data_IF_182257653117
#
_entry.id   IF_182257653117
#
_cell.length_a   1.000
_cell.length_b   1.000
_cell.length_c   1.000
_cell.angle_alpha   90.00
_cell.angle_beta   90.00
_cell.angle_gamma   90.00
#
_symmetry.space_group_name_H-M   'P 1'
#
loop_
_entity.id
_entity.type
_entity.pdbx_description
1 polymer ?
#
# COMPACT_ATOMS: atom_id res chain seq x y z
N UNK A 1 -21.05 10.22 3.86
CA UNK A 1 -19.66 10.05 3.68
C UNK A 1 -18.58 9.39 5.03
N UNK A 2 -18.48 8.67 5.08
CA UNK A 2 -16.97 8.05 5.91
C UNK A 2 -15.91 8.50 5.32
N UNK A 3 -14.77 9.17 6.27
CA UNK A 3 -13.76 9.60 6.05
C UNK A 3 -12.28 8.60 5.84
N UNK A 4 -11.73 8.45 5.08
CA UNK A 4 -10.39 7.81 4.97
C UNK A 4 -9.65 8.51 6.50
N UNK A 5 -9.56 8.30 7.58
CA UNK A 5 -8.82 8.51 8.38
C UNK A 5 -7.27 8.17 8.47
N UNK A 6 -6.95 6.64 7.74
CA UNK A 6 -5.14 7.04 7.65
C UNK A 6 -4.53 8.35 6.49
N UNK A 7 -5.65 8.78 5.50
CA UNK A 7 -5.65 9.76 5.13
C UNK A 7 -5.26 11.05 5.65
N UNK A 8 -6.12 11.05 6.74
CA UNK A 8 -6.41 12.50 7.56
C UNK A 8 -5.33 12.24 8.53
N UNK A 9 -4.59 11.18 8.71
CA UNK A 9 -3.72 10.49 10.01
C UNK A 9 -2.38 11.55 8.99
N UNK A 10 -2.34 10.55 8.44
CA UNK A 10 -0.76 11.07 7.36
C UNK A 10 -0.86 12.40 6.74
N UNK A 11 -1.83 13.44 6.47
CA UNK A 11 -1.92 14.51 6.25
C UNK A 11 -1.34 15.50 7.74
N UNK A 12 -1.84 14.75 9.03
CA UNK A 12 -1.63 15.17 10.33
C UNK A 12 0.53 15.01 11.07
N UNK A 13 0.77 14.03 10.02
CA UNK A 13 2.23 14.02 10.19
C UNK A 13 2.18 12.43 11.58
N UNK A 14 1.11 12.01 11.43
CA UNK A 14 0.96 10.68 11.99
C UNK A 14 1.11 8.89 11.75
N UNK A 15 1.46 8.17 12.41
CA UNK A 15 2.35 7.40 11.59
C UNK A 15 0.98 6.56 11.31
N UNK A 16 0.61 5.29 10.37
CA UNK A 16 -0.33 4.55 10.16
C UNK A 16 0.74 3.20 10.25
N UNK A 17 -0.19 1.83 9.97
CA UNK A 17 0.30 0.55 10.24
C UNK A 17 -0.64 -0.11 9.71
N UNK A 18 -0.15 -1.19 8.22
CA UNK A 18 -1.00 -2.27 7.96
C UNK A 18 -0.15 -3.00 7.25
N UNK A 19 -0.92 -3.98 6.39
CA UNK A 19 -0.14 -5.30 5.85
C UNK A 19 -0.69 -5.45 4.87
N UNK A 20 -0.28 -6.75 4.10
CA UNK A 20 -0.61 -7.39 2.74
C UNK A 20 -1.91 -8.06 3.13
N UNK A 21 -2.44 -8.32 1.76
CA UNK A 21 -3.88 -9.78 2.21
C UNK A 21 -3.51 -10.54 0.62
N UNK A 22 -2.62 -11.62 0.36
CA UNK A 22 -2.00 -12.17 -1.00
C UNK A 22 -3.28 -13.00 -1.37
N UNK A 23 -3.63 -13.90 -0.42
CA UNK A 23 -4.44 -14.74 -0.45
C UNK A 23 -5.98 -14.54 -0.75
N UNK A 24 -6.12 -14.91 -2.27
CA UNK A 24 -7.43 -14.30 -2.88
C UNK A 24 -8.58 -15.23 -2.23
N UNK A 25 -9.25 -15.11 -0.87
CA UNK A 25 -10.34 -15.29 -0.16
C UNK A 25 -10.87 -14.10 0.78
N UNK A 26 -12.00 -13.50 0.65
CA UNK A 26 -12.42 -12.78 1.36
C UNK A 26 -12.47 -13.02 2.78
N UNK A 27 -12.54 -14.23 3.32
CA UNK A 27 -12.33 -14.24 5.16
C UNK A 27 -11.62 -14.29 5.27
N UNK A 28 -10.35 -14.22 4.66
CA UNK A 28 -8.53 -13.08 5.24
C UNK A 28 -8.95 -11.80 5.37
N UNK A 29 -9.38 -11.18 4.32
CA UNK A 29 -9.99 -9.45 4.98
C UNK A 29 -11.11 -9.71 6.49
N UNK A 30 -11.97 -10.78 6.26
CA UNK A 30 -12.38 -10.68 7.35
C UNK A 30 -11.94 -10.78 8.89
N UNK A 31 -11.36 -12.16 8.64
CA UNK A 31 -10.61 -12.50 9.96
C UNK A 31 -9.01 -11.32 10.20
N UNK A 32 -8.35 -10.74 9.36
CA UNK A 32 -7.20 -9.77 9.64
C UNK A 32 -8.03 -8.35 9.53
N UNK A 33 -9.41 -7.99 9.42
CA UNK A 33 -9.93 -7.18 9.83
C UNK A 33 -9.96 -6.92 11.50
N UNK A 34 -9.52 -7.76 12.29
CA UNK A 34 -10.09 -7.90 13.61
C UNK A 34 -8.68 -7.59 14.41
N UNK A 35 -7.33 -7.40 13.51
CA UNK A 35 -6.26 -7.45 14.62
C UNK A 35 -5.62 -6.50 14.71
N UNK A 36 -6.53 -5.13 14.17
CA UNK A 36 -6.01 -4.08 15.31
C UNK A 36 -4.91 -2.90 13.93
N UNK A 37 -5.25 -3.61 12.37
CA UNK A 37 -4.48 -2.88 11.39
C UNK A 37 -4.95 -1.82 10.72
N UNK A 38 -4.67 -0.47 10.81
CA UNK A 38 -5.15 0.76 10.12
C UNK A 38 -5.61 0.79 8.83
N UNK A 39 -5.26 -0.08 8.35
CA UNK A 39 -5.07 -0.59 6.54
C UNK A 39 -4.65 -1.97 6.43
N UNK A 40 -5.38 -2.42 5.16
CA UNK A 40 -5.41 -3.53 4.85
C UNK A 40 -5.19 -3.75 3.18
N UNK A 41 -4.13 -3.99 2.47
CA UNK A 41 -4.08 -3.50 0.67
C UNK A 41 -4.18 -5.00 0.43
N UNK A 42 -5.52 -5.42 -0.69
CA UNK A 42 -5.73 -6.07 -1.35
C UNK A 42 -4.13 -6.61 -2.70
N UNK A 43 -3.84 -7.38 -2.74
CA UNK A 43 -2.66 -7.20 -3.61
C UNK A 43 -3.43 -8.14 -5.23
N UNK A 44 -2.64 -7.41 -6.16
CA UNK A 44 -3.45 -7.82 -7.37
C UNK A 44 -2.14 -8.15 -8.43
N UNK A 45 -1.18 -7.25 -8.30
CA UNK A 45 0.11 -7.58 -9.31
C UNK A 45 0.80 -9.05 -9.03
N UNK A 46 1.05 -9.64 -7.44
CA UNK A 46 1.33 -10.43 -7.41
C UNK A 46 0.95 -11.72 -6.82
N UNK A 47 -0.66 -11.74 -6.62
CA UNK A 47 -1.52 -12.96 -6.15
C UNK A 47 -2.39 -13.04 -7.48
N UNK A 48 -2.93 -14.27 -7.47
CA UNK A 48 -4.06 -14.56 -8.43
C UNK A 48 -5.37 -14.25 -7.87
N UNK A 49 -5.52 -13.14 -6.94
CA UNK A 49 -7.09 -12.38 -6.41
C UNK A 49 -8.01 -11.68 -7.55
N UNK A 50 -8.95 -12.14 -7.87
CA UNK A 50 -9.97 -11.65 -8.79
C UNK A 50 -10.76 -10.35 -8.10
N UNK A 51 -11.07 -9.43 -9.29
CA UNK A 51 -12.08 -8.53 -9.26
C UNK A 51 -13.39 -8.72 -8.14
N UNK A 52 -13.92 -9.22 -8.12
CA UNK A 52 -14.99 -9.97 -7.25
C UNK A 52 -14.26 -10.63 -5.91
N UNK A 53 -13.29 -11.04 -5.39
CA UNK A 53 -12.82 -10.92 -4.19
C UNK A 53 -12.66 -9.75 -3.49
N UNK A 54 -11.88 -9.15 -4.71
CA UNK A 54 -11.13 -7.84 -4.16
C UNK A 54 -12.29 -6.60 -3.45
N UNK A 55 -13.99 -6.96 -4.62
CA UNK A 55 -14.59 -6.50 -4.45
C UNK A 55 -15.55 -6.37 -2.56
N UNK A 56 -15.73 -8.32 -2.31
CA UNK A 56 -15.78 -8.35 -1.42
C UNK A 56 -15.09 -8.00 -0.37
N UNK A 57 -14.11 -8.33 -0.67
CA UNK A 57 -12.54 -7.79 0.68
C UNK A 57 -12.87 -6.32 1.10
N UNK A 58 -13.05 -5.43 0.42
CA UNK A 58 -13.45 -4.01 0.20
C UNK A 58 -14.02 -3.67 1.28
N UNK A 59 -15.37 -4.48 1.10
CA UNK A 59 -16.70 -4.42 1.85
C UNK A 59 -16.20 -4.72 3.52
N UNK A 60 -16.35 -5.44 3.74
CA UNK A 60 -15.53 -6.05 4.89
C UNK A 60 -14.98 -5.18 5.43
N UNK A 61 -13.72 -4.60 5.07
CA UNK A 61 -12.51 -4.00 5.39
C UNK A 61 -13.55 -2.81 6.11
N UNK A 62 -14.12 -1.86 4.82
CA UNK A 62 -14.69 -0.72 5.01
C UNK A 62 -16.28 -0.76 6.31
N UNK A 63 -16.52 -1.96 6.45
CA UNK A 63 -17.45 -2.36 7.41
C UNK A 63 -17.23 -2.31 8.36
N UNK A 64 -15.70 -3.28 9.11
CA UNK A 64 -14.91 -3.04 9.97
C UNK A 64 -14.28 -2.02 10.52
N UNK A 65 -14.43 -0.98 10.33
CA UNK A 65 -13.48 0.36 10.08
C UNK A 65 -11.71 0.14 9.85
N UNK A 66 -11.39 -0.95 8.96
CA UNK A 66 -10.09 -0.73 8.35
C UNK A 66 -10.30 -0.30 6.99
N UNK A 67 -9.43 0.54 6.64
CA UNK A 67 -9.51 1.31 5.48
C UNK A 67 -8.83 0.28 4.19
N UNK A 68 -9.64 -0.12 3.33
CA UNK A 68 -9.44 -0.81 2.10
C UNK A 68 -8.69 -0.54 1.40
N UNK A 69 -7.12 -0.92 0.98
CA UNK A 69 -6.28 -0.54 0.16
C UNK A 69 -5.97 -1.00 -1.01
N UNK A 70 -5.72 -1.42 -2.22
CA UNK A 70 -5.61 -2.01 -3.31
C UNK A 70 -3.95 -1.80 -3.75
N UNK A 71 -3.04 -2.97 -4.08
CA UNK A 71 -2.19 -2.73 -4.86
C UNK A 71 -2.64 -3.25 -6.75
N UNK A 72 -2.41 -1.97 -7.35
CA UNK A 72 -2.87 -2.23 -8.55
C UNK A 72 -1.82 -3.50 -9.75
N UNK A 73 -1.67 -4.02 -10.92
CA UNK A 73 -1.37 -4.98 -11.46
C UNK A 73 -0.35 -4.52 -12.16
N UNK A 74 -0.47 -2.81 -12.39
CA UNK A 74 0.27 -1.64 -13.53
C UNK A 74 -0.20 0.27 -13.56
N UNK A 75 1.05 0.88 -13.28
CA UNK A 75 -0.06 2.23 -13.75
C UNK A 75 -0.97 2.53 -15.02
N UNK A 76 -1.74 1.76 -14.98
CA UNK A 76 -2.78 2.36 -16.47
C UNK A 76 -4.22 3.08 -15.82
N UNK A 77 -4.89 3.71 -16.26
CA UNK A 77 -5.82 4.40 -16.16
C UNK A 77 -7.28 3.59 -15.73
N UNK A 78 -7.31 2.50 -16.28
CA UNK A 78 -8.21 1.24 -16.22
C UNK A 78 -7.97 0.96 -14.68
N UNK A 79 -6.79 0.16 -14.53
CA UNK A 79 -6.18 -0.58 -13.23
C UNK A 79 -6.90 0.36 -12.27
N UNK A 80 -6.25 1.57 -12.22
CA UNK A 80 -6.58 2.36 -10.88
C UNK A 80 -7.88 2.78 -10.95
N UNK A 81 -8.59 2.98 -11.35
CA UNK A 81 -10.11 3.85 -11.72
C UNK A 81 -10.93 2.61 -10.91
N UNK A 82 -10.98 1.53 -11.72
CA UNK A 82 -12.27 -0.27 -11.88
C UNK A 82 -11.73 -0.11 -9.95
N UNK A 83 -10.52 -0.03 -9.54
CA UNK A 83 -10.57 -0.88 -8.60
C UNK A 83 -11.27 0.58 -7.59
N UNK A 84 -11.10 1.75 -7.89
CA UNK A 84 -11.52 2.58 -7.24
C UNK A 84 -13.16 3.04 -7.31
N UNK A 85 -13.98 2.37 -8.44
CA UNK A 85 -15.05 2.25 -8.90
C UNK A 85 -15.82 1.27 -8.11
N UNK A 86 -14.55 -0.06 -7.67
CA UNK A 86 -14.97 -1.02 -7.07
C UNK A 86 -14.90 -0.65 -5.39
N UNK A 87 -14.73 0.57 -4.83
CA UNK A 87 -14.77 1.13 -3.65
C UNK A 87 -13.69 0.82 -2.81
N UNK A 88 -12.46 0.75 -3.55
CA UNK A 88 -11.27 0.55 -2.50
C UNK A 88 -11.58 2.07 -2.19
N UNK A 89 -10.81 2.24 -1.25
CA UNK A 89 -10.23 3.70 -0.48
C UNK A 89 -8.84 4.75 -1.19
N UNK A 90 -8.34 3.77 -1.80
CA UNK A 90 -6.84 4.18 -2.36
C UNK A 90 -6.13 2.81 -2.89
N UNK A 91 -5.24 3.36 -3.78
CA UNK A 91 -4.43 2.74 -4.40
C UNK A 91 -3.22 2.84 -3.94
N UNK A 92 -2.55 1.64 -4.51
CA UNK A 92 -0.95 1.72 -4.27
C UNK A 92 -0.31 0.71 -5.82
N UNK A 93 0.65 1.92 -6.55
CA UNK A 93 0.57 1.51 -7.61
C UNK A 93 1.88 1.44 -7.89
N UNK A 94 2.45 0.52 -8.80
CA UNK A 94 3.76 -0.16 -8.35
C UNK A 94 4.75 0.66 -9.79
N UNK A 95 6.32 0.67 -9.73
CA UNK A 95 6.99 1.21 -11.02
C UNK A 95 6.92 2.29 -11.23
N UNK A 96 6.53 3.29 -10.44
CA UNK A 96 6.63 5.04 -10.49
C UNK A 96 8.27 5.21 -10.60
N UNK A 97 8.84 5.63 -11.91
CA UNK A 97 9.59 5.66 -12.31
C UNK A 97 9.94 7.53 -12.53
N UNK A 98 9.03 7.83 -12.77
CA UNK A 98 9.36 9.25 -13.17
C UNK A 98 8.07 10.00 -12.73
N UNK A 99 8.01 11.49 -12.77
CA UNK A 99 6.99 12.59 -12.37
C UNK A 99 5.68 12.24 -13.49
N UNK A 100 5.99 11.93 -14.68
CA UNK A 100 4.90 11.78 -15.55
C UNK A 100 4.35 10.29 -15.80
N UNK A 101 4.69 9.44 -15.15
CA UNK A 101 4.21 8.55 -14.39
C UNK A 101 2.93 8.62 -13.64
N UNK A 102 4.01 9.69 -12.32
CA UNK A 102 3.10 10.09 -11.20
C UNK A 102 2.15 10.67 -11.30
N UNK A 103 1.80 11.68 -12.24
CA UNK A 103 1.38 12.89 -12.80
C UNK A 103 0.17 11.89 -13.30
N UNK A 104 0.58 10.45 -13.90
CA UNK A 104 -0.74 9.77 -14.53
C UNK A 104 -1.48 9.23 -13.56
N UNK A 105 -1.07 8.21 -12.72
CA UNK A 105 -1.23 8.02 -11.18
C UNK A 105 -2.29 8.99 -10.78
N UNK A 106 -2.38 10.26 -10.95
CA UNK A 106 -2.87 11.43 -10.15
C UNK A 106 -4.68 11.76 -10.62
N UNK A 107 -4.06 11.38 -12.05
CA UNK A 107 -5.00 12.09 -12.85
C UNK A 107 -5.51 10.61 -13.38
N UNK A 108 -5.40 9.48 -12.94
CA UNK A 108 -6.25 8.53 -12.84
C UNK A 108 -7.19 8.06 -11.57
N UNK A 109 -6.96 8.60 -10.49
CA UNK A 109 -6.96 8.66 -8.99
C UNK A 109 -8.35 9.25 -8.39
N UNK A 110 -7.91 10.93 -9.59
CA UNK A 110 -8.90 12.02 -9.32
C UNK A 110 -9.69 12.56 -10.35
N UNK A 111 -11.39 12.97 -9.71
CA UNK A 111 -12.16 13.64 -10.53
C UNK A 111 -11.74 14.84 -10.60
N UNK A 112 -12.29 15.32 -12.03
CA UNK A 112 -11.64 16.41 -12.64
C UNK A 112 -12.42 18.19 -11.82
N UNK A 113 -11.69 19.09 -11.49
CA UNK A 113 -10.61 19.23 -12.56
C UNK A 113 -8.90 18.88 -11.96
N UNK A 114 -8.95 18.16 -10.77
CA UNK A 114 -7.54 17.75 -10.62
C UNK A 114 -7.08 16.42 -11.14
N UNK A 115 -7.83 15.88 -11.64
CA UNK A 115 -7.40 14.87 -12.52
C UNK A 115 -8.43 14.42 -13.86
N UNK A 116 -8.38 13.11 -14.25
CA UNK A 116 -9.19 12.90 -15.78
C UNK A 116 -10.12 10.96 -14.96
N UNK A 117 -10.42 10.76 -13.99
CA UNK A 117 -11.05 9.75 -13.45
C UNK A 117 -12.53 10.22 -14.09
N UNK A 118 -13.02 8.70 -14.88
CA UNK A 118 -14.17 8.74 -15.00
C UNK A 118 -15.26 8.71 -14.13
N UNK A 119 -17.05 9.20 -14.27
CA UNK A 119 -17.51 8.90 -13.18
C UNK A 119 -18.13 7.88 -13.74
N UNK A 120 -18.29 6.79 -12.67
CA UNK A 120 -18.52 5.49 -12.69
C UNK A 120 -18.67 4.57 -11.05
N UNK A 121 -19.12 3.31 -10.83
CA UNK A 121 -18.81 2.64 -9.83
C UNK A 121 -20.56 3.03 -8.74
N UNK A 122 -20.34 2.16 -7.98
CA UNK A 122 -21.76 2.12 -7.15
C UNK A 122 -21.12 1.99 -5.93
N UNK A 123 -19.76 1.59 -5.32
CA UNK A 123 -19.72 0.70 -4.09
C UNK A 123 -19.47 1.80 -3.28
N UNK A 124 -19.31 3.28 -3.52
CA UNK A 124 -19.53 4.02 -2.39
C UNK A 124 -20.36 4.31 -1.55
N UNK A 125 -21.73 3.47 -2.07
CA UNK A 125 -22.95 3.50 -0.98
C UNK A 125 -22.41 2.41 -0.07
N UNK A 126 -21.67 1.51 -0.49
CA UNK A 126 -21.69 0.38 0.64
C UNK A 126 -20.23 0.96 1.84
N UNK A 127 -19.06 1.26 1.06
CA UNK A 127 -17.76 1.31 1.31
C UNK A 127 -17.61 2.52 1.98
N UNK A 128 -18.47 3.80 1.32
CA UNK A 128 -18.17 4.86 1.93
C UNK A 128 -19.34 5.84 2.31
N UNK A 129 -20.65 4.69 2.74
CA UNK A 129 -21.73 5.20 2.89
C UNK A 129 -22.28 6.89 2.95
N UNK A 130 -22.57 6.73 1.79
CA UNK A 130 -23.16 8.16 0.98
C UNK A 130 -23.50 7.82 -0.53
N UNK A 131 -24.14 8.80 -0.75
CA UNK A 131 -24.71 8.56 -2.46
C UNK A 131 -23.76 9.25 -3.07
N UNK A 132 -24.23 9.01 -4.69
CA UNK A 132 -23.50 9.45 -5.25
C UNK A 132 -22.90 10.93 -5.93
N UNK A 133 -23.71 11.61 -5.46
CA UNK A 133 -23.49 13.02 -5.99
C UNK A 133 -22.54 13.76 -4.83
N UNK A 134 -22.68 13.14 -3.67
CA UNK A 134 -21.87 13.65 -2.38
C UNK A 134 -20.86 12.77 -2.65
N UNK A 135 -20.48 11.88 -2.97
CA UNK A 135 -19.08 10.70 -3.34
C UNK A 135 -18.20 11.94 -4.16
N UNK A 136 -18.86 11.97 -5.71
CA UNK A 136 -17.91 12.64 -6.52
C UNK A 136 -17.76 13.82 -6.00
N UNK A 137 -18.39 14.88 -5.52
CA UNK A 137 -18.47 15.93 -4.79
C UNK A 137 -16.81 15.59 -3.84
N UNK A 138 -16.78 15.07 -3.20
CA UNK A 138 -16.03 14.95 -1.98
C UNK A 138 -14.70 14.02 -2.02
N UNK A 139 -14.56 12.49 -3.44
CA UNK A 139 -13.93 11.62 -3.05
C UNK A 139 -12.23 11.85 -3.28
N UNK A 140 -12.18 13.16 -4.42
CA UNK A 140 -10.76 13.47 -4.51
C UNK A 140 -10.28 13.74 -2.56
N UNK A 141 -11.00 14.04 -2.08
CA UNK A 141 -10.37 14.69 -0.15
C UNK A 141 -10.74 13.12 0.42
N UNK A 142 -10.65 11.99 -0.05
CA UNK A 142 -10.69 10.48 0.47
C UNK A 142 -9.76 9.96 -0.16
N UNK A 143 -9.59 9.45 -1.41
CA UNK A 143 -8.71 8.66 -2.05
C UNK A 143 -7.43 8.34 -1.96
N UNK A 144 -6.97 7.90 -1.08
CA UNK A 144 -5.24 7.83 -0.84
C UNK A 144 -4.49 7.26 -2.31
N UNK A 145 -3.26 8.10 -2.50
CA UNK A 145 -2.81 7.86 -3.70
C UNK A 145 -1.29 7.86 -3.15
N UNK A 146 -1.27 6.39 -3.68
CA UNK A 146 0.21 5.88 -2.92
C UNK A 146 0.97 5.47 -4.47
N UNK A 147 2.05 6.06 -4.20
CA UNK A 147 3.11 5.63 -5.58
C UNK A 147 4.30 4.83 -4.85
N UNK A 148 4.68 3.77 -5.94
CA UNK A 148 5.97 2.80 -5.22
C UNK A 148 7.19 3.54 -6.00
N UNK A 149 8.42 3.48 -5.03
CA UNK A 149 9.78 3.49 -4.84
C UNK A 149 10.48 2.57 -4.95
N UNK A 150 10.65 1.94 -6.15
CA UNK A 150 11.03 0.37 -6.30
C UNK A 150 12.29 0.05 -7.09
N UNK A 151 12.69 0.91 -7.64
CA UNK A 151 13.56 0.80 -8.65
C UNK A 151 14.91 2.13 -8.71
N UNK A 152 15.85 1.97 -9.13
CA UNK A 152 16.87 2.69 -8.96
C UNK A 152 16.14 4.36 -9.43
N UNK A 153 16.02 4.31 -11.04
CA UNK A 153 15.44 5.31 -11.33
C UNK A 153 14.65 6.04 -10.43
N UNK A 154 13.42 5.10 -10.02
CA UNK A 154 12.64 6.61 -9.17
C UNK A 154 13.29 6.59 -7.80
N UNK A 155 14.40 6.26 -7.07
CA UNK A 155 15.53 6.96 -6.52
C UNK A 155 16.13 7.99 -6.73
N UNK A 156 16.66 8.16 -8.18
CA UNK A 156 16.94 8.96 -8.99
C UNK A 156 16.29 10.48 -9.10
N UNK A 157 14.76 10.21 -10.05
CA UNK A 157 13.64 10.56 -10.12
C UNK A 157 13.08 11.40 -9.20
N UNK A 158 13.42 10.74 -7.84
CA UNK A 158 12.62 11.01 -6.39
C UNK A 158 12.11 12.15 -5.87
N UNK A 159 12.90 13.28 -6.12
CA UNK A 159 12.35 14.64 -6.23
C UNK A 159 11.44 15.24 -6.84
N UNK A 160 11.38 14.95 -8.25
CA UNK A 160 10.14 15.44 -9.27
C UNK A 160 9.23 14.66 -9.36
N UNK A 161 9.00 13.13 -8.55
CA UNK A 161 8.05 12.39 -8.67
C UNK A 161 7.14 13.05 -7.37
N UNK A 162 7.95 13.64 -6.22
CA UNK A 162 7.23 13.98 -4.88
C UNK A 162 7.03 15.61 -5.42
N UNK A 163 7.28 15.95 -6.45
CA UNK A 163 6.83 17.36 -6.13
C UNK A 163 5.28 17.51 -7.28
N UNK A 164 4.95 16.06 -7.38
CA UNK A 164 3.79 16.24 -7.91
C UNK A 164 2.12 16.00 -7.65
N UNK A 165 1.77 17.28 -7.56
CA UNK A 165 0.19 17.41 -6.55
C UNK A 165 -0.26 16.26 -6.60
N UNK A 166 -0.88 15.80 -5.73
CA UNK A 166 -2.00 14.76 -5.27
C UNK A 166 -1.64 13.66 -4.71
N UNK A 167 -0.30 13.40 -4.77
CA UNK A 167 0.12 12.20 -4.34
C UNK A 167 0.27 12.13 -2.60
N UNK A 168 -0.55 11.52 -2.20
CA UNK A 168 0.02 11.65 -0.38
C UNK A 168 1.05 11.01 0.06
N UNK A 169 1.57 9.49 -0.90
CA UNK A 169 2.56 8.63 0.03
C UNK A 169 3.64 8.17 -0.92
N UNK A 170 4.85 8.05 -0.99
CA UNK A 170 5.96 7.60 -1.57
C UNK A 170 6.23 6.35 -0.60
N UNK A 171 6.07 5.11 -1.41
CA UNK A 171 6.04 4.04 -0.73
C UNK A 171 7.60 3.19 -1.12
N UNK A 172 8.39 3.08 -0.01
CA UNK A 172 10.14 2.03 -0.69
C UNK A 172 9.33 0.42 -0.61
N UNK A 173 9.28 0.04 -2.18
CA UNK A 173 9.20 -1.39 -2.30
C UNK A 173 10.64 -2.55 -1.84
N UNK A 174 11.59 -2.90 -0.78
CA UNK A 174 12.44 -3.06 -0.80
C UNK A 174 13.12 -3.97 -1.65
N UNK A 175 12.33 -5.21 -1.92
CA UNK A 175 12.77 -6.17 -2.83
C UNK A 175 13.31 -6.11 -3.97
N UNK A 176 12.23 -5.40 -4.80
CA UNK A 176 12.11 -4.79 -6.58
C UNK A 176 13.42 -3.95 -5.92
N UNK A 177 13.25 -2.79 -5.05
CA UNK A 177 14.60 -1.75 -5.23
C UNK A 177 16.12 -2.59 -5.18
N UNK A 178 16.07 -3.51 -3.78
CA UNK A 178 17.43 -4.34 -4.00
C UNK A 178 17.64 -5.00 -5.47
N UNK A 179 16.48 -5.30 -5.85
CA UNK A 179 17.00 -6.05 -6.93
C UNK A 179 17.71 -5.46 -7.98
N UNK A 180 16.56 -4.59 -8.43
CA UNK A 180 17.08 -3.24 -9.15
C UNK A 180 18.35 -2.31 -9.39
N UNK A 181 19.21 -2.85 -7.77
CA UNK A 181 20.85 -2.00 -7.54
C UNK A 181 21.45 -3.73 -7.62
N UNK A 182 20.64 -4.72 -8.59
CA UNK A 182 21.89 -5.90 -8.16
C UNK A 182 22.04 -6.54 -7.25
N UNK A 183 21.26 -6.38 -6.17
CA UNK A 183 21.43 -7.05 -5.15
C UNK A 183 20.22 -8.31 -5.18
N UNK A 184 20.40 -9.64 -4.01
CA UNK A 184 19.65 -10.12 -3.78
C UNK A 184 18.20 -9.65 -3.34
N UNK A 185 16.83 -9.80 -3.39
CA UNK A 185 15.98 -8.95 -2.69
C UNK A 185 15.88 -9.43 -1.27
N UNK A 186 15.85 -8.58 -0.93
CA UNK A 186 15.57 -8.33 0.58
C UNK A 186 15.07 -7.50 1.54
N UNK A 187 14.08 -7.38 2.70
CA UNK A 187 13.44 -6.26 3.29
C UNK A 187 14.54 -5.20 3.78
N UNK A 188 15.98 -5.39 4.30
CA UNK A 188 16.74 -4.18 4.89
C UNK A 188 18.14 -4.79 4.90
N UNK A 189 18.97 -4.28 4.27
CA UNK A 189 20.56 -4.21 4.23
C UNK A 189 20.98 -3.32 4.65
N UNK A 190 22.11 -3.37 4.92
CA UNK A 190 23.40 -2.24 5.22
C UNK A 190 24.51 -1.85 3.76
N UNK A 191 23.53 -2.52 2.47
CA UNK A 191 24.43 -1.54 1.59
C UNK A 191 24.43 -0.59 1.44
N UNK A 192 25.35 0.60 1.32
CA UNK A 192 25.30 2.16 1.29
C UNK A 192 24.04 2.66 0.18
N UNK A 193 24.28 1.84 -0.73
CA UNK A 193 22.88 2.50 -1.79
C UNK A 193 21.85 2.44 -1.39
N UNK A 194 21.64 1.52 -0.81
CA UNK A 194 19.98 1.23 -0.32
C UNK A 194 19.76 2.35 0.61
N UNK A 195 20.99 2.14 1.80
CA UNK A 195 20.19 3.22 3.27
C UNK A 195 20.57 4.12 2.54
N UNK A 196 21.26 4.94 2.01
CA UNK A 196 21.38 6.01 0.90
C UNK A 196 19.80 6.30 -0.03
N UNK A 197 19.60 5.29 -0.32
CA UNK A 197 18.26 5.39 -0.76
C UNK A 197 16.88 5.37 0.34
N UNK A 198 16.82 4.89 0.83
CA UNK A 198 15.96 4.82 1.68
C UNK A 198 16.26 6.72 2.69
N UNK A 199 17.02 6.80 3.30
CA UNK A 199 17.08 8.19 3.66
C UNK A 199 16.69 9.29 2.90
N UNK A 200 17.04 9.25 1.37
CA UNK A 200 16.94 10.09 0.38
C UNK A 200 15.36 10.05 0.42
N UNK A 201 14.44 9.39 0.33
CA UNK A 201 13.19 9.29 -0.06
C UNK A 201 12.74 9.89 1.28
N UNK A 202 13.12 9.46 2.78
CA UNK A 202 12.58 9.48 4.19
C UNK A 202 12.61 11.60 3.98
N UNK A 203 13.79 12.12 3.69
CA UNK A 203 14.23 13.69 3.36
C UNK A 203 13.10 14.33 2.67
N UNK A 204 13.19 13.75 1.38
CA UNK A 204 12.52 13.87 0.29
C UNK A 204 10.87 14.24 0.29
N UNK A 205 10.52 13.35 0.95
CA UNK A 205 8.77 12.97 1.39
C UNK A 205 8.69 14.05 2.60
N UNK A 206 9.62 13.79 3.07
CA UNK A 206 9.25 15.34 4.37
C UNK A 206 9.07 16.51 3.91
N UNK A 207 10.12 16.86 2.76
CA UNK A 207 10.64 18.30 2.34
C UNK A 207 9.31 18.74 1.29
N UNK A 208 8.79 17.46 0.61
CA UNK A 208 7.25 17.73 -0.07
C UNK A 208 5.92 17.62 0.39
N UNK A 209 6.04 17.91 1.64
CA UNK A 209 4.48 16.92 2.78
C UNK A 209 4.17 15.75 2.19
N UNK A 210 4.64 14.95 1.45
CA UNK A 210 4.00 13.82 0.90
C UNK A 210 4.77 12.97 1.93
N UNK A 211 3.75 11.65 2.61
CA UNK A 211 4.14 10.63 3.88
C UNK A 211 5.02 9.95 3.12
N UNK A 212 6.27 9.81 3.74
CA UNK A 212 7.26 8.25 3.70
C UNK A 212 6.97 7.35 4.07
N UNK A 213 6.73 5.88 3.19
CA UNK A 213 6.46 4.46 3.81
C UNK A 213 7.11 3.66 2.94
N UNK A 214 7.72 2.66 3.48
CA UNK A 214 7.93 1.15 3.50
C UNK A 214 7.42 0.23 4.00
N UNK A 215 7.74 -0.67 3.23
CA UNK A 215 7.42 -2.29 3.51
C UNK A 215 8.43 -3.00 4.55
N UNK A 216 8.26 -3.74 5.65
CA UNK A 216 9.03 -4.01 6.66
C UNK A 216 9.14 -5.70 7.09
N UNK A 217 9.90 -6.42 7.12
CA UNK A 217 9.44 -8.11 7.30
C UNK A 217 8.92 -8.22 8.61
N UNK A 218 9.20 -7.01 9.92
CA UNK A 218 8.73 -7.33 11.12
C UNK A 218 8.45 -6.08 12.18
N UNK A 219 8.23 -6.63 13.23
CA UNK A 219 7.52 -5.41 14.12
C UNK A 219 8.51 -4.73 14.68
N UNK A 220 10.21 -5.08 15.04
CA UNK A 220 11.31 -4.67 14.92
C UNK A 220 11.45 -3.50 14.17
N UNK A 221 11.88 -3.95 13.03
CA UNK A 221 12.05 -2.96 11.91
C UNK A 221 10.70 -2.30 11.61
N UNK A 222 9.40 -2.56 12.29
CA UNK A 222 8.73 -1.37 12.06
C UNK A 222 8.63 -0.51 12.71
N UNK A 223 9.24 -0.66 14.23
CA UNK A 223 9.26 0.30 15.14
C UNK A 223 10.68 1.14 15.05
N UNK A 224 11.70 0.63 14.39
CA UNK A 224 12.78 1.33 13.96
C UNK A 224 12.49 2.54 12.89
N UNK A 225 11.64 1.92 11.82
CA UNK A 225 11.37 3.12 10.70
C UNK A 225 10.43 4.00 10.99
N UNK A 226 9.24 3.67 12.27
CA UNK A 226 8.22 4.62 12.76
C UNK A 226 9.44 5.36 13.51
N UNK A 227 10.49 5.56 14.42
CA UNK A 227 11.53 5.71 15.27
C UNK A 227 12.05 6.97 14.30
N UNK A 228 12.37 6.53 13.10
CA UNK A 228 12.92 7.49 11.92
C UNK A 228 11.88 8.70 11.42
N UNK A 229 10.76 8.08 11.31
CA UNK A 229 9.85 9.08 10.94
C UNK A 229 9.03 8.94 9.66
N UNK A 230 9.37 7.67 9.34
CA UNK A 230 8.21 6.72 8.35
C UNK A 230 7.11 6.74 8.88
N UNK A 231 6.02 7.16 7.83
CA UNK A 231 4.36 7.29 8.13
C UNK A 231 3.70 6.24 7.72
N UNK A 232 3.66 5.36 6.67
CA UNK A 232 3.01 4.64 6.33
C UNK A 232 3.94 3.05 6.02
N UNK A 233 3.64 2.38 7.06
CA UNK A 233 4.54 1.27 7.36
C UNK A 233 3.80 -0.01 7.30
N UNK A 234 4.02 -0.76 6.27
CA UNK A 234 3.65 -2.34 6.17
C UNK A 234 4.65 -3.42 6.69
N UNK A 235 3.72 -4.20 7.56
CA UNK A 235 4.61 -5.06 7.87
C UNK A 235 4.09 -6.15 7.59
N UNK A 236 5.07 -6.83 6.88
CA UNK A 236 5.15 -8.58 6.00
C UNK A 236 3.90 -8.44 5.64
N UNK A 237 3.56 -9.88 5.06
CA UNK A 237 2.15 -9.84 4.69
C UNK A 237 1.32 -11.06 5.64
N UNK A 238 -0.46 -11.23 5.60
CA UNK A 238 -0.61 -12.18 6.01
C UNK A 238 -0.27 -13.43 5.89
N UNK A 239 -0.15 -13.97 4.80
CA UNK A 239 0.41 -15.10 4.22
C UNK A 239 1.85 -15.10 5.48
N UNK A 240 2.90 -14.28 5.15
CA UNK A 240 4.46 -14.87 6.19
C UNK A 240 3.88 -14.33 7.78
N UNK A 241 3.10 -14.04 7.95
CA UNK A 241 2.89 -14.00 9.47
C UNK A 241 2.27 -15.47 9.30
N UNK A 242 1.37 -16.23 9.13
CA UNK A 242 0.81 -17.06 8.84
C UNK A 242 1.65 -18.63 9.00
N UNK A 243 2.25 -18.13 8.16
CA UNK A 243 3.60 -19.36 7.87
C UNK A 243 4.37 -19.53 9.27
N UNK A 244 4.99 -17.99 9.30
CA UNK A 244 6.04 -17.96 10.50
C UNK A 244 5.35 -18.48 11.88
N UNK A 245 4.18 -18.38 12.45
CA UNK A 245 3.93 -18.81 13.39
C UNK A 245 3.71 -20.26 13.59
N UNK A 246 2.74 -20.46 12.23
CA UNK A 246 2.75 -22.48 12.01
C UNK A 246 4.45 -22.85 12.04
N UNK A 247 4.97 -22.68 11.41
CA UNK A 247 6.57 -23.06 11.71
C UNK A 247 7.12 -23.01 13.01
N UNK A 248 6.73 -22.18 13.86
CA UNK A 248 7.43 -21.81 15.32
C UNK A 248 6.64 -23.02 16.16
N UNK A 249 5.59 -22.65 15.80
CA UNK A 249 4.83 -23.90 16.73
C UNK A 249 4.38 -25.24 16.48
N UNK A 250 5.49 -25.58 15.31
CA UNK A 250 5.36 -27.32 14.92
C UNK A 250 7.12 -27.15 15.75
N UNK A 251 8.02 -26.50 15.41
CA UNK A 251 8.97 -26.58 16.38
C UNK A 251 9.27 -27.04 17.41
N UNK A 252 8.42 -26.12 18.09
CA UNK A 252 8.42 -25.98 19.87
C UNK A 252 7.77 -26.92 20.02
N UNK A 253 6.43 -28.07 19.28
CA UNK A 253 6.16 -29.16 19.29
C UNK A 253 6.96 -30.45 19.07
N UNK A 254 8.08 -29.84 18.46
CA UNK A 254 9.21 -31.32 18.30
C UNK A 254 8.73 -31.79 17.63
N UNK A 255 7.95 -31.33 16.16
CA UNK A 255 7.49 -32.05 14.62
C UNK A 255 8.58 -32.18 14.23
N UNK A 256 9.60 -33.25 13.69
CA UNK A 256 10.41 -32.86 12.63
C UNK A 256 10.14 -32.56 11.55
N UNK A 257 10.58 -31.23 10.83
CA UNK A 257 10.30 -31.07 9.25
C UNK A 257 11.97 -31.22 8.47
N UNK A 258 11.36 -31.65 7.59
CA UNK A 258 12.11 -31.89 6.53
C UNK A 258 12.39 -31.13 5.43
N UNK A 259 11.36 -30.12 5.56
CA UNK A 259 11.47 -28.85 4.47
C UNK A 259 11.95 -27.45 5.44
N UNK A 260 12.85 -26.66 4.39
CA UNK A 260 13.97 -25.58 4.63
C UNK A 260 12.95 -24.59 5.13
N UNK A 261 13.35 -23.43 5.12
CA UNK A 261 12.35 -22.42 5.42
C UNK A 261 10.98 -22.31 4.27
N UNK A 262 10.21 -21.72 5.19
CA UNK A 262 8.58 -21.92 3.47
C UNK A 262 8.43 -20.59 3.21
N UNK A 263 8.44 -19.31 4.29
CA UNK A 263 8.09 -18.12 3.69
C UNK A 263 9.90 -17.30 3.92
N UNK A 264 10.06 -16.98 2.77
CA UNK A 264 10.99 -16.14 2.81
C UNK A 264 10.60 -15.07 1.63
N UNK A 265 9.81 -14.28 1.90
CA UNK A 265 9.79 -12.91 1.04
C UNK A 265 11.49 -12.35 0.54
#
# INVERSE_FOLDING_TARGET
MKKNFVRAKLKQGQPSVGTWLNLPDAAVASLMSRVGFDWLTIELEHSPTTYETAVASFSILAGNGVVPLVRVSYNTPENIKRVLDFGAWGVIVPMVNTRAEAEAVVAAARYGPEGARTIGGQFHAANFDTDAATYYDKANEEILVVVMAEHVQAIENAEEILQTPGIDVVFIGPNDLTKSMGLAPVFETEDPRFVAAVEKILKLAKKHGVAPGIHVADAAAARKRLAQGFQFVAIGSEVGMMLSKASETVKEAGVSTTKGPLARY
#
